data_IF_729856011889
#
_entry.id   IF_729856011889
#
_cell.length_a   1.000
_cell.length_b   1.000
_cell.length_c   1.000
_cell.angle_alpha   90.00
_cell.angle_beta   90.00
_cell.angle_gamma   90.00
#
_symmetry.space_group_name_H-M   'P 1'
#
loop_
_entity.id
_entity.type
_entity.pdbx_description
1 polymer ?
#
# COMPACT_ATOMS: atom_id res chain seq x y z
N UNK A 1 -2.68 36.25 0.48
CA UNK A 1 -2.46 35.40 1.24
C UNK A 1 -1.74 34.24 1.33
N UNK A 2 -0.23 34.31 2.19
CA UNK A 2 0.76 33.17 1.86
C UNK A 2 0.25 32.07 2.01
N UNK A 3 0.36 31.15 1.15
CA UNK A 3 0.14 29.92 1.21
C UNK A 3 1.17 28.96 2.30
N UNK A 4 0.06 28.48 3.72
CA UNK A 4 0.90 27.74 4.46
C UNK A 4 0.84 25.99 4.22
N UNK A 5 2.11 25.39 4.68
CA UNK A 5 2.47 24.02 4.25
C UNK A 5 2.76 23.13 5.83
N UNK A 6 2.55 22.37 6.00
CA UNK A 6 2.66 21.13 7.36
C UNK A 6 2.56 19.97 6.58
N UNK A 7 3.98 19.62 7.20
CA UNK A 7 4.66 18.27 7.01
C UNK A 7 4.46 17.24 8.20
N UNK A 8 3.63 16.45 8.57
CA UNK A 8 4.25 15.52 9.58
C UNK A 8 3.91 14.29 9.39
N UNK A 9 5.30 13.77 9.79
CA UNK A 9 6.30 12.68 9.96
C UNK A 9 5.51 11.66 11.32
N UNK A 10 5.34 10.68 10.02
CA UNK A 10 4.89 9.44 11.42
C UNK A 10 4.17 8.72 10.39
N UNK A 11 3.73 7.44 11.40
CA UNK A 11 2.40 6.68 11.11
C UNK A 11 0.72 7.62 10.59
N UNK A 12 0.57 8.03 9.49
CA UNK A 12 -0.74 8.30 8.93
C UNK A 12 -1.95 8.38 10.13
N UNK A 13 -1.66 7.17 10.50
CA UNK A 13 -3.55 7.07 11.27
C UNK A 13 -3.10 7.51 12.91
N UNK A 14 -1.65 7.43 13.44
CA UNK A 14 -1.51 8.39 14.54
C UNK A 14 -1.29 10.32 13.93
N UNK A 15 -0.75 10.52 13.06
CA UNK A 15 -0.24 12.09 12.70
C UNK A 15 -1.91 12.39 12.17
N UNK A 16 -3.21 11.85 11.64
CA UNK A 16 -4.32 12.38 11.72
C UNK A 16 -5.01 12.81 12.53
N UNK A 17 -4.72 12.12 13.56
CA UNK A 17 -5.61 11.95 15.10
C UNK A 17 -5.18 13.63 15.45
N UNK A 18 -4.22 14.24 15.54
CA UNK A 18 -4.25 15.60 15.77
C UNK A 18 -4.63 16.63 14.90
N UNK A 19 -4.99 16.38 13.95
CA UNK A 19 -6.31 16.66 12.95
C UNK A 19 -7.37 17.09 13.63
N UNK A 20 -7.95 18.36 13.68
CA UNK A 20 -9.65 18.24 14.16
C UNK A 20 -10.38 17.69 13.22
N UNK A 21 -11.40 17.29 13.56
CA UNK A 21 -12.56 16.59 12.77
C UNK A 21 -13.14 17.49 11.99
N UNK A 22 -13.84 16.78 11.15
CA UNK A 22 -14.25 17.91 9.79
C UNK A 22 -13.12 19.13 9.31
N UNK A 23 -11.81 19.45 9.01
CA UNK A 23 -11.11 20.08 8.90
C UNK A 23 -10.37 19.77 7.86
N UNK A 24 -10.75 19.21 6.77
CA UNK A 24 -10.41 18.41 5.55
C UNK A 24 -11.23 19.06 4.38
N UNK A 25 -10.65 19.38 3.41
CA UNK A 25 -12.18 19.65 2.40
C UNK A 25 -11.77 18.32 1.19
N UNK A 26 -10.41 18.10 0.83
CA UNK A 26 -10.05 17.16 -0.12
C UNK A 26 -8.48 16.41 0.76
N UNK A 27 -8.97 15.31 0.59
CA UNK A 27 -7.79 13.53 0.16
C UNK A 27 -7.38 13.38 -0.59
N UNK A 28 -6.23 13.31 -0.96
CA UNK A 28 -5.87 12.58 -2.55
C UNK A 28 -4.54 11.74 -2.02
N UNK A 29 -4.61 10.43 -2.05
CA UNK A 29 -3.76 9.36 -1.57
C UNK A 29 -3.73 7.95 -2.27
N UNK A 30 -2.60 7.29 -2.49
CA UNK A 30 -2.19 5.98 -3.11
C UNK A 30 -1.94 5.30 -1.92
N UNK A 31 -2.06 4.80 -1.15
CA UNK A 31 -1.38 3.76 -0.16
C UNK A 31 -0.64 2.59 -0.82
N UNK A 32 0.66 2.29 -0.27
CA UNK A 32 0.71 1.15 -0.36
C UNK A 32 0.20 0.14 -1.33
N UNK A 33 0.16 -0.67 -2.35
CA UNK A 33 -0.65 -1.42 -2.62
C UNK A 33 -0.20 -2.92 -2.02
N UNK A 34 -1.53 -4.29 -1.81
CA UNK A 34 -1.13 -5.17 -1.94
C UNK A 34 -0.41 -6.18 -2.53
N UNK A 35 1.01 -6.85 -1.39
CA UNK A 35 2.12 -7.74 -2.01
C UNK A 35 3.18 -6.94 -3.04
N UNK A 36 2.97 -5.70 -3.36
CA UNK A 36 4.26 -5.15 -4.77
C UNK A 36 5.20 -4.81 -3.99
N UNK A 37 5.51 -3.56 -2.78
CA UNK A 37 6.59 -3.33 -2.75
C UNK A 37 7.00 -3.12 -1.30
N UNK A 38 7.66 -3.48 -0.78
CA UNK A 38 8.44 -3.58 0.64
C UNK A 38 9.34 -2.04 0.32
N UNK A 39 8.66 -1.12 1.50
CA UNK A 39 9.87 -0.10 1.86
C UNK A 39 10.35 -0.03 2.93
N UNK A 40 10.95 -1.14 3.62
CA UNK A 40 11.78 -0.85 4.68
C UNK A 40 11.37 -0.88 5.75
N UNK A 41 10.28 -0.78 6.29
CA UNK A 41 9.45 -0.29 7.75
C UNK A 41 8.86 -1.10 7.92
N UNK A 42 9.21 -1.05 9.38
CA UNK A 42 8.01 -1.99 10.34
C UNK A 42 6.91 -1.70 10.09
N UNK A 43 5.80 -2.57 10.21
CA UNK A 43 4.49 -2.44 10.25
C UNK A 43 3.70 -1.64 9.00
N UNK A 44 4.43 -1.17 8.06
CA UNK A 44 4.22 -1.06 6.42
C UNK A 44 2.53 -1.27 6.45
N UNK A 45 1.72 -0.97 6.30
CA UNK A 45 0.88 -1.59 5.14
C UNK A 45 1.27 -1.88 4.00
N UNK A 46 0.31 -3.18 3.41
CA UNK A 46 0.27 -3.43 2.07
C UNK A 46 1.61 -5.14 1.90
N UNK A 47 1.94 -4.95 3.09
CA UNK A 47 2.36 -6.57 3.07
C UNK A 47 2.38 -7.81 4.09
N UNK A 48 0.63 -7.01 4.73
CA UNK A 48 -0.56 -7.82 5.50
C UNK A 48 -0.24 -9.43 4.70
N UNK A 49 -0.40 -10.62 5.38
CA UNK A 49 -0.81 -12.28 5.09
C UNK A 49 -1.64 -12.49 4.05
N UNK A 50 -2.96 -11.73 3.84
CA UNK A 50 -4.04 -11.99 3.78
C UNK A 50 -4.41 -10.37 3.02
N UNK A 51 -5.23 -10.67 1.89
CA UNK A 51 -5.58 -9.42 1.33
C UNK A 51 -7.24 -8.79 2.36
N UNK A 52 -7.78 -9.47 3.01
CA UNK A 52 -8.26 -9.17 4.49
C UNK A 52 -7.55 -8.39 5.41
N UNK A 53 -6.77 -9.13 5.82
CA UNK A 53 -5.78 -8.45 6.68
C UNK A 53 -5.52 -7.24 6.20
N UNK A 54 -5.17 -6.56 4.64
CA UNK A 54 -4.48 -5.61 3.96
C UNK A 54 -6.32 -4.67 4.45
N UNK A 55 -7.02 -5.12 4.00
CA UNK A 55 -8.54 -4.06 3.71
C UNK A 55 -8.47 -4.16 5.27
N UNK A 56 -8.60 -4.74 6.19
CA UNK A 56 -8.36 -4.31 7.54
C UNK A 56 -7.72 -3.15 8.02
N UNK A 57 -6.86 -3.20 8.07
CA UNK A 57 -5.52 -2.03 7.99
C UNK A 57 -6.10 -1.09 7.01
N UNK A 58 -6.29 -1.25 5.63
CA UNK A 58 -6.73 0.26 4.95
C UNK A 58 -8.05 0.90 5.59
N UNK A 59 -9.20 -0.28 6.05
CA UNK A 59 -10.05 0.49 7.04
C UNK A 59 -9.77 1.47 7.94
N UNK A 60 -8.76 1.24 8.82
CA UNK A 60 -8.31 1.35 10.24
C UNK A 60 -7.60 2.88 9.82
N UNK A 61 -7.05 2.93 8.53
CA UNK A 61 -6.29 4.12 7.98
C UNK A 61 -7.69 5.00 7.66
N UNK A 62 -8.75 4.50 6.96
CA UNK A 62 -9.77 5.62 5.83
C UNK A 62 -11.02 5.61 6.73
N UNK A 63 -11.06 5.23 8.64
CA UNK A 63 -11.43 5.68 9.48
C UNK A 63 -11.06 7.09 9.76
N UNK A 64 -9.65 7.28 10.40
CA UNK A 64 -9.01 8.57 10.27
C UNK A 64 -9.24 9.27 9.12
N UNK A 65 -8.98 9.15 7.82
CA UNK A 65 -9.66 9.81 6.97
C UNK A 65 -10.97 10.36 7.07
N UNK A 66 -12.02 9.64 7.25
CA UNK A 66 -13.42 9.85 7.08
C UNK A 66 -13.62 10.74 8.62
N UNK A 67 -12.92 10.82 9.60
CA UNK A 67 -13.25 11.49 10.74
C UNK A 67 -12.65 13.03 10.42
N UNK A 68 -11.69 13.18 9.83
CA UNK A 68 -11.15 14.33 9.43
C UNK A 68 -11.71 15.24 8.27
N UNK A 69 -12.25 14.37 7.27
CA UNK A 69 -12.60 14.69 6.08
C UNK A 69 -14.35 15.78 6.52
N UNK A 70 -14.54 16.93 5.72
CA UNK A 70 -15.84 17.74 6.04
C UNK A 70 -17.02 16.35 5.21
N UNK A 71 -18.45 17.38 5.69
CA UNK A 71 -19.44 16.36 5.10
C UNK A 71 -19.69 16.70 3.47
N UNK A 72 -18.96 17.90 3.59
CA UNK A 72 -18.77 18.13 1.88
C UNK A 72 -17.52 17.79 1.27
N UNK A 73 -16.68 17.21 2.04
CA UNK A 73 -15.33 16.75 1.29
C UNK A 73 -15.37 15.80 0.41
N UNK A 74 -14.29 15.26 -0.62
CA UNK A 74 -13.85 14.53 -1.32
C UNK A 74 -12.80 14.09 -1.27
N UNK A 75 -12.54 12.52 -1.32
CA UNK A 75 -11.50 11.44 -1.36
C UNK A 75 -11.00 11.13 -3.00
N UNK A 76 -10.35 11.08 -3.22
CA UNK A 76 -9.46 10.58 -4.14
C UNK A 76 -8.35 9.57 -3.79
N UNK A 77 -8.59 8.28 -3.84
CA UNK A 77 -8.04 6.99 -3.36
C UNK A 77 -7.62 6.42 -4.97
N UNK A 78 -6.43 6.43 -5.38
CA UNK A 78 -5.56 5.33 -6.30
C UNK A 78 -5.12 3.99 -5.75
N UNK A 79 -5.19 3.32 -6.07
CA UNK A 79 -5.32 2.08 -5.65
C UNK A 79 -5.31 1.12 -6.99
N UNK A 80 -4.64 0.04 -7.34
CA UNK A 80 -4.64 -0.79 -8.19
C UNK A 80 -4.51 -2.75 -7.29
N UNK A 81 -5.24 -3.54 -7.86
CA UNK A 81 -4.79 -5.01 -7.63
C UNK A 81 -4.07 -5.41 -7.42
N UNK A 82 -3.53 -6.69 -7.40
CA UNK A 82 -2.48 -7.58 -7.30
C UNK A 82 -2.42 -9.12 -7.79
N UNK A 83 -2.00 -9.38 -8.52
CA UNK A 83 -2.05 -10.98 -9.65
C UNK A 83 -1.50 -11.63 -8.48
N UNK A 84 -1.76 -13.04 -8.42
CA UNK A 84 -1.39 -14.32 -7.83
C UNK A 84 0.04 -14.77 -8.64
N UNK A 85 1.31 -13.82 -8.35
CA UNK A 85 2.18 -14.63 -9.23
C UNK A 85 3.26 -15.65 -8.58
N UNK A 86 2.27 -16.47 -7.60
CA UNK A 86 2.96 -18.10 -7.17
C UNK A 86 3.49 -18.62 -8.38
N UNK A 87 4.67 -18.42 -8.91
CA UNK A 87 4.84 -19.00 -9.85
C UNK A 87 6.19 -18.62 -10.76
N UNK A 88 6.48 -17.25 -10.60
CA UNK A 88 7.47 -16.78 -11.98
C UNK A 88 9.40 -16.70 -11.43
N UNK A 89 9.06 -17.31 -9.57
CA UNK A 89 10.41 -17.70 -9.24
C UNK A 89 10.94 -18.94 -9.04
N UNK A 90 10.87 -19.02 -10.86
CA UNK A 90 11.91 -20.58 -11.12
C UNK A 90 13.37 -20.77 -10.80
N UNK A 91 14.04 -19.61 -10.59
CA UNK A 91 14.97 -19.54 -10.92
C UNK A 91 16.01 -18.52 -10.07
N UNK A 92 16.64 -19.02 -8.87
CA UNK A 92 17.66 -18.63 -8.10
C UNK A 92 18.90 -17.82 -8.03
N UNK A 93 18.96 -18.10 -9.29
CA UNK A 93 20.40 -17.94 -9.71
C UNK A 93 20.36 -17.27 -10.85
N UNK A 94 21.20 -15.83 -10.81
CA UNK A 94 21.29 -14.56 -11.55
C UNK A 94 20.78 -13.91 -12.40
N UNK A 95 20.44 -12.89 -12.88
CA UNK A 95 19.45 -12.61 -14.06
C UNK A 95 20.25 -10.92 -13.64
N UNK A 96 21.72 -10.71 -14.20
CA UNK A 96 22.32 -9.63 -14.46
C UNK A 96 21.52 -8.91 -15.79
N UNK A 97 21.74 -7.41 -15.88
CA UNK A 97 20.41 -6.70 -17.20
C UNK A 97 19.61 -6.99 -17.56
N UNK A 98 18.38 -5.62 -17.60
CA UNK A 98 17.74 -5.15 -18.36
C UNK A 98 16.23 -5.47 -18.27
N UNK A 99 15.81 -5.08 -17.40
CA UNK A 99 14.54 -4.21 -17.22
C UNK A 99 14.48 -3.24 -16.41
N UNK A 100 14.77 -2.00 -17.02
CA UNK A 100 14.43 -0.49 -16.60
C UNK A 100 13.27 -0.30 -16.15
N UNK A 101 12.93 -0.27 -14.77
CA UNK A 101 11.54 0.20 -14.16
C UNK A 101 11.61 0.71 -12.90
N UNK A 102 12.72 0.98 -12.04
CA UNK A 102 12.59 1.40 -10.72
C UNK A 102 14.06 1.47 -10.19
N UNK A 103 13.45 3.21 -9.71
CA UNK A 103 14.48 3.79 -9.14
C UNK A 103 15.42 3.16 -7.80
N UNK A 104 16.77 2.07 -8.36
CA UNK A 104 17.58 2.52 -6.77
C UNK A 104 17.55 3.45 -6.07
N UNK A 105 16.44 3.74 -5.23
CA UNK A 105 17.51 4.64 -3.99
C UNK A 105 18.67 4.43 -3.57
N UNK A 106 19.49 5.50 -3.26
CA UNK A 106 20.50 5.44 -2.76
C UNK A 106 20.84 4.39 -1.72
N UNK A 107 19.70 3.57 -0.57
CA UNK A 107 20.07 3.35 0.50
C UNK A 107 19.41 1.96 0.11
N UNK A 108 19.59 1.31 -1.08
CA UNK A 108 19.44 -0.05 -1.57
C UNK A 108 18.28 -0.67 -0.49
N UNK A 109 17.69 -0.04 0.19
CA UNK A 109 16.69 -1.41 0.91
C UNK A 109 14.60 -1.26 0.14
N UNK A 110 14.69 -0.16 -0.37
CA UNK A 110 13.38 0.11 -1.06
C UNK A 110 12.86 -0.92 -2.33
N UNK A 111 12.72 -1.98 -2.51
CA UNK A 111 12.49 -2.90 -3.88
C UNK A 111 10.98 -3.80 -3.92
N UNK A 112 11.13 -3.48 -5.09
CA UNK A 112 9.79 -4.45 -5.47
C UNK A 112 10.14 -5.69 -5.27
N UNK A 113 9.50 -6.07 -4.27
CA UNK A 113 9.32 -7.69 -3.57
C UNK A 113 7.74 -8.03 -3.48
N UNK A 114 7.54 -8.98 -4.70
CA UNK A 114 6.54 -9.59 -4.59
C UNK A 114 6.18 -10.64 -3.89
N UNK A 115 5.46 -10.65 -2.84
CA UNK A 115 5.93 -12.01 -1.81
C UNK A 115 5.37 -13.01 -2.05
N UNK A 116 6.19 -14.09 -1.65
CA UNK A 116 6.01 -15.50 -2.20
C UNK A 116 4.62 -15.77 -1.00
N UNK A 117 3.09 -15.35 -2.13
CA UNK A 117 1.80 -15.75 -1.20
C UNK A 117 1.51 -16.99 -2.10
N UNK A 118 1.83 -18.20 -2.23
CA UNK A 118 1.16 -18.90 -2.72
C UNK A 118 0.51 -19.97 -1.44
N UNK A 119 0.93 -19.60 -0.47
CA UNK A 119 0.46 -20.93 0.91
C UNK A 119 -1.14 -20.15 0.83
N UNK A 120 -0.62 -18.61 1.38
CA UNK A 120 -1.70 -17.96 1.62
C UNK A 120 -3.24 -17.93 0.71
N UNK A 121 -2.38 -17.53 -0.48
CA UNK A 121 -3.57 -17.38 -1.60
C UNK A 121 -4.06 -19.08 -2.01
N UNK A 122 -3.56 -20.16 -2.02
CA UNK A 122 -4.39 -21.30 -2.33
C UNK A 122 -5.24 -21.81 -1.86
N UNK A 123 -5.36 -21.34 -0.49
CA UNK A 123 -5.96 -21.32 0.55
C UNK A 123 -7.74 -20.77 0.26
N UNK A 124 -7.39 -19.93 -0.29
CA UNK A 124 -8.67 -18.54 -0.71
C UNK A 124 -8.85 -19.17 -2.36
N UNK A 125 -8.84 -20.08 -2.83
CA UNK A 125 -8.99 -20.62 -4.39
C UNK A 125 -8.37 -20.02 -4.92
N UNK A 126 -7.13 -18.99 -4.91
CA UNK A 126 -7.37 -18.17 -5.90
C UNK A 126 -6.01 -18.87 -6.18
N UNK A 127 -5.92 -18.88 -7.73
CA UNK A 127 -4.85 -19.66 -8.79
C UNK A 127 -3.77 -18.55 -9.18
N UNK A 128 -3.18 -19.34 -9.53
CA UNK A 128 -1.42 -18.86 -10.62
C UNK A 128 -1.94 -17.82 -11.48
N UNK A 129 -1.80 -16.27 -11.65
CA UNK A 129 -1.85 -15.01 -12.21
C UNK A 129 -3.60 -14.74 -12.38
N UNK A 130 -4.27 -15.59 -11.26
CA UNK A 130 -5.93 -14.63 -11.00
C UNK A 130 -5.38 -13.18 -10.38
N UNK A 131 -6.47 -12.38 -10.72
CA UNK A 131 -6.39 -11.17 -9.88
C UNK A 131 -6.78 -11.80 -8.46
N UNK A 132 -6.64 -10.76 -7.76
CA UNK A 132 -6.60 -11.26 -5.77
C UNK A 132 -7.88 -10.57 -5.78
N UNK A 133 -8.50 -9.67 -6.49
CA UNK A 133 -9.83 -8.53 -6.32
C UNK A 133 -9.62 -7.62 -5.12
N UNK A 134 -8.86 -7.05 -4.91
CA UNK A 134 -8.62 -5.62 -3.89
C UNK A 134 -9.66 -4.72 -4.30
N UNK A 135 -10.35 -4.38 -3.41
CA UNK A 135 -11.58 -3.60 -3.99
C UNK A 135 -10.98 -2.10 -4.43
#
# INVERSE_FOLDING_TARGET
MTATHHVLIGDCRESMRSLPAGSVHCVVTSPPYWALRDYGVDGQLGLENTPEEYVAGMVDVFREVWRVLRDDGTLWLNIGDSYNNAGSSRNGEGLDGTRRGGATGPDGQCGYKQRDLRHALKDHGIKHKDLVGIP
#
